data_IF_276462084937
#
_entry.id   IF_276462084937
#
_cell.length_a   1.000
_cell.length_b   1.000
_cell.length_c   1.000
_cell.angle_alpha   90.00
_cell.angle_beta   90.00
_cell.angle_gamma   90.00
#
_symmetry.space_group_name_H-M   'P 1'
#
loop_
_entity.id
_entity.type
_entity.pdbx_description
1 polymer ?
#
# COMPACT_ATOMS: atom_id res chain seq x y z
N UNK A 1 19.99 -8.20 -8.47
CA UNK A 1 18.57 -7.32 -7.51
C UNK A 1 18.12 -7.75 -6.62
N UNK A 2 17.98 -8.00 -5.40
CA UNK A 2 17.34 -8.52 -4.48
C UNK A 2 15.72 -7.93 -3.67
N UNK A 3 14.55 -8.11 -4.14
CA UNK A 3 13.55 -7.37 -3.61
C UNK A 3 13.07 -8.04 -2.31
N UNK A 4 13.19 -7.56 -0.92
CA UNK A 4 12.76 -7.96 0.38
C UNK A 4 11.63 -7.24 0.82
N UNK A 5 10.31 -8.57 0.46
CA UNK A 5 9.22 -8.31 0.62
C UNK A 5 8.57 -8.90 2.19
N UNK A 6 7.97 -7.85 2.89
CA UNK A 6 7.39 -8.08 4.04
C UNK A 6 5.47 -8.42 4.35
N UNK A 7 5.16 -8.17 3.45
CA UNK A 7 3.56 -7.84 3.14
C UNK A 7 3.56 -8.04 1.90
N UNK A 8 2.01 -8.34 1.22
CA UNK A 8 1.34 -7.71 0.19
C UNK A 8 1.86 -6.77 -0.59
N UNK A 9 1.31 -5.25 0.57
CA UNK A 9 1.49 -4.37 0.27
C UNK A 9 2.85 -4.02 -0.62
N UNK A 10 3.66 -4.70 0.67
CA UNK A 10 4.99 -3.88 0.15
C UNK A 10 5.94 -4.72 -1.42
N UNK A 11 4.98 -5.61 -1.86
CA UNK A 11 5.10 -6.59 -2.86
C UNK A 11 4.65 -5.38 -4.08
N UNK A 12 3.58 -5.13 -4.08
CA UNK A 12 2.63 -3.93 -4.98
C UNK A 12 3.91 -3.31 -5.08
N UNK A 13 4.04 -2.32 -4.18
CA UNK A 13 5.03 -1.12 -4.10
C UNK A 13 6.29 -1.54 -4.62
N UNK A 14 7.17 -2.45 -4.41
CA UNK A 14 8.61 -2.95 -5.53
C UNK A 14 8.74 -3.25 -6.92
N UNK A 15 7.16 -3.99 -7.01
CA UNK A 15 6.62 -4.23 -8.38
C UNK A 15 6.16 -2.93 -9.35
N UNK A 16 5.87 -1.70 -8.36
CA UNK A 16 5.35 -0.67 -9.36
C UNK A 16 6.88 -0.07 -9.48
N UNK A 17 8.22 -0.44 -9.10
CA UNK A 17 9.39 -0.02 -9.42
C UNK A 17 10.25 -0.68 -10.44
N UNK A 18 9.93 -2.20 -11.09
CA UNK A 18 10.41 -2.82 -11.46
C UNK A 18 10.36 -2.63 -13.37
N UNK A 19 9.38 -1.67 -13.74
CA UNK A 19 9.16 -1.38 -15.16
C UNK A 19 10.70 -0.41 -16.04
N UNK A 20 10.45 0.12 -14.84
CA UNK A 20 12.59 0.96 -14.88
C UNK A 20 13.56 -0.01 -16.00
N UNK A 21 12.98 -1.28 -15.12
CA UNK A 21 14.00 -2.35 -15.88
C UNK A 21 14.05 -3.19 -17.15
N UNK A 22 12.60 -2.95 -17.23
CA UNK A 22 12.02 -3.23 -18.49
C UNK A 22 13.05 -3.63 -20.25
N UNK A 23 13.12 -5.41 -20.38
CA UNK A 23 14.06 -5.28 -21.42
C UNK A 23 15.67 -5.61 -21.24
N UNK A 24 15.76 -5.21 -19.53
CA UNK A 24 17.59 -4.95 -19.47
C UNK A 24 17.59 -6.81 -18.89
N UNK A 25 18.13 -7.53 -19.61
CA UNK A 25 18.89 -9.28 -19.48
C UNK A 25 20.25 -8.64 -18.29
N UNK A 26 20.52 -8.04 -17.70
CA UNK A 26 21.57 -7.48 -17.15
C UNK A 26 20.95 -7.19 -15.70
N UNK A 27 19.85 -7.33 -15.58
CA UNK A 27 19.47 -7.41 -14.57
C UNK A 27 18.39 -8.12 -13.75
N UNK A 28 18.66 -9.30 -13.24
CA UNK A 28 18.18 -10.39 -12.46
C UNK A 28 17.52 -9.86 -11.33
N UNK A 29 16.34 -10.26 -10.95
CA UNK A 29 15.48 -10.00 -9.92
C UNK A 29 15.22 -11.42 -8.91
N UNK A 30 15.65 -11.58 -7.81
CA UNK A 30 14.96 -12.25 -6.80
C UNK A 30 14.32 -11.58 -5.78
N UNK A 31 13.28 -12.55 -5.31
CA UNK A 31 12.75 -12.03 -4.00
C UNK A 31 12.89 -12.78 -2.67
N UNK A 32 13.00 -12.33 -1.64
CA UNK A 32 12.96 -12.85 -0.30
C UNK A 32 11.55 -12.31 0.94
N UNK A 33 11.14 -13.38 1.00
CA UNK A 33 10.02 -12.89 2.25
C UNK A 33 11.02 -12.96 3.99
N UNK A 34 10.70 -11.43 4.36
CA UNK A 34 11.08 -10.80 5.35
C UNK A 34 10.38 -11.50 6.54
N UNK A 35 11.01 -12.31 7.49
CA UNK A 35 10.65 -12.76 8.23
C UNK A 35 9.45 -11.89 9.92
N UNK A 36 8.71 -12.82 10.29
CA UNK A 36 8.54 -11.77 11.56
C UNK A 36 7.52 -11.07 11.15
N UNK A 37 6.49 -11.06 10.26
CA UNK A 37 5.61 -9.99 10.11
C UNK A 37 4.08 -11.38 10.35
N UNK A 38 3.43 -10.70 10.61
CA UNK A 38 1.65 -11.26 10.74
C UNK A 38 0.82 -11.62 9.12
N UNK A 39 1.54 -11.21 8.09
CA UNK A 39 0.96 -11.53 6.94
C UNK A 39 2.01 -12.06 6.02
N UNK A 40 3.07 -12.78 6.35
CA UNK A 40 4.17 -13.72 6.16
C UNK A 40 3.24 -14.85 5.20
N UNK A 41 2.51 -15.46 5.49
CA UNK A 41 1.62 -16.22 4.42
C UNK A 41 0.90 -15.38 3.09
N UNK A 42 0.33 -14.64 3.38
CA UNK A 42 -0.54 -14.23 2.14
C UNK A 42 0.61 -13.19 1.66
N UNK A 43 1.96 -12.88 1.96
CA UNK A 43 2.95 -12.46 1.16
C UNK A 43 3.70 -13.38 0.29
N UNK A 44 3.51 -14.17 0.50
CA UNK A 44 4.20 -15.36 0.34
C UNK A 44 3.25 -16.02 -1.23
N UNK A 45 1.95 -16.26 -0.75
CA UNK A 45 1.17 -16.26 -1.61
C UNK A 45 0.72 -15.36 -3.05
N UNK A 46 0.98 -14.09 -2.75
CA UNK A 46 0.46 -13.10 -3.75
C UNK A 46 2.50 -12.95 -4.60
N UNK A 47 3.35 -13.15 -3.72
CA UNK A 47 4.71 -13.77 -4.05
C UNK A 47 4.84 -14.32 -5.56
N UNK A 48 4.28 -16.09 -5.12
CA UNK A 48 4.15 -16.94 -6.04
C UNK A 48 2.64 -16.94 -7.04
N UNK A 49 2.30 -15.76 -7.14
CA UNK A 49 1.32 -15.56 -8.15
C UNK A 49 2.24 -14.69 -9.25
N UNK A 50 3.28 -14.14 -8.63
CA UNK A 50 3.92 -13.19 -9.73
C UNK A 50 4.96 -14.02 -10.56
N UNK A 51 4.67 -15.70 -10.37
CA UNK A 51 5.87 -16.53 -10.54
C UNK A 51 7.49 -15.98 -10.61
N UNK A 52 7.59 -14.92 -9.98
CA UNK A 52 8.99 -14.34 -9.47
C UNK A 52 9.82 -15.60 -9.39
N UNK A 53 10.93 -15.49 -9.18
CA UNK A 53 12.42 -16.00 -8.57
C UNK A 53 12.30 -15.91 -7.18
N UNK A 54 12.02 -16.96 -6.50
CA UNK A 54 12.50 -16.59 -4.59
C UNK A 54 13.64 -17.15 -4.26
N UNK A 55 14.13 -16.71 -3.12
CA UNK A 55 15.00 -17.29 -2.26
C UNK A 55 14.44 -17.45 -0.91
N UNK A 56 14.74 -18.50 -0.43
CA UNK A 56 14.76 -18.17 1.02
C UNK A 56 15.64 -17.07 2.41
N UNK A 57 14.74 -16.87 2.97
CA UNK A 57 15.68 -15.81 3.86
C UNK A 57 17.09 -16.04 4.50
N UNK A 58 17.13 -17.54 4.83
CA UNK A 58 18.56 -17.33 5.33
C UNK A 58 19.96 -17.86 3.96
N UNK A 59 19.21 -18.05 3.18
CA UNK A 59 20.24 -18.20 1.59
C UNK A 59 20.20 -16.19 1.34
N UNK A 60 19.39 -15.51 1.28
CA UNK A 60 19.26 -14.58 1.40
C UNK A 60 20.60 -13.65 2.37
N UNK A 61 20.70 -13.76 2.77
CA UNK A 61 21.57 -13.46 4.40
C UNK A 61 22.93 -13.89 4.37
N UNK A 62 22.68 -15.25 2.97
CA UNK A 62 23.91 -15.61 3.10
C UNK A 62 24.95 -15.21 2.18
N UNK A 63 24.46 -14.59 0.75
CA UNK A 63 24.58 -14.36 -0.60
C UNK A 63 24.56 -12.51 -0.42
N UNK A 64 25.41 -12.55 -1.17
CA UNK A 64 26.21 -10.49 -1.44
C UNK A 64 24.77 -10.08 -2.54
N UNK A 65 24.58 -9.30 -2.87
CA UNK A 65 23.54 -8.86 -3.44
C UNK A 65 24.00 -7.42 -4.30
N UNK A 66 24.17 -6.95 -5.88
CA UNK A 66 24.39 -6.18 -6.27
C UNK A 66 23.60 -4.31 -5.70
N UNK A 67 21.91 -4.87 -5.57
CA UNK A 67 21.02 -3.72 -4.51
C UNK A 67 19.90 -4.89 -4.08
N UNK A 68 19.57 -4.16 -2.60
CA UNK A 68 18.30 -4.83 -2.05
C UNK A 68 17.61 -3.50 -2.21
N UNK A 69 16.68 -3.73 -2.66
CA UNK A 69 14.98 -2.71 -2.38
C UNK A 69 14.11 -3.33 -1.40
N UNK A 70 13.49 -2.63 -0.54
CA UNK A 70 12.24 -3.14 0.36
C UNK A 70 11.54 -1.71 0.37
N UNK A 71 10.17 -1.90 0.55
CA UNK A 71 9.43 -0.86 0.98
C UNK A 71 8.68 -1.40 2.51
N UNK A 72 9.22 -1.88 3.35
CA UNK A 72 9.36 -1.89 4.80
C UNK A 72 10.50 -2.01 5.71
N UNK A 73 10.54 -0.83 6.45
CA UNK A 73 11.82 -1.34 7.82
C UNK A 73 11.47 -1.90 8.35
N UNK A 74 10.93 -2.54 8.63
CA UNK A 74 10.36 -3.76 9.88
C UNK A 74 11.27 -5.18 9.44
N UNK A 75 12.09 -5.48 10.34
CA UNK A 75 12.41 -6.69 10.77
C UNK A 75 13.50 -6.88 10.36
N UNK A 76 14.86 -8.07 10.43
CA UNK A 76 16.14 -7.77 10.29
C UNK A 76 17.15 -7.53 8.98
N UNK A 77 16.37 -6.39 8.17
CA UNK A 77 17.24 -6.10 7.10
C UNK A 77 18.54 -5.69 7.09
N UNK A 78 19.00 -5.41 8.30
CA UNK A 78 20.21 -5.00 7.97
C UNK A 78 21.21 -6.66 8.03
N UNK A 79 20.97 -7.46 8.24
CA UNK A 79 21.50 -9.18 7.89
C UNK A 79 21.04 -9.00 6.64
N UNK A 80 21.09 -8.27 5.37
CA UNK A 80 21.09 -8.70 3.95
C UNK A 80 22.36 -8.15 3.53
N UNK A 81 23.18 -8.69 2.97
CA UNK A 81 24.80 -8.30 2.12
C UNK A 81 24.20 -7.13 1.35
N UNK A 82 24.79 -6.28 1.25
CA UNK A 82 24.84 -5.25 0.02
C UNK A 82 24.42 -3.70 0.24
N UNK A 83 24.57 -3.22 -0.95
CA UNK A 83 23.75 -1.72 -0.37
C UNK A 83 22.00 -1.84 -0.64
N UNK A 84 21.57 -1.22 0.14
CA UNK A 84 19.63 -1.47 0.42
C UNK A 84 19.52 -0.24 0.57
N UNK A 85 18.58 -0.10 -0.38
CA UNK A 85 17.82 1.02 -0.43
C UNK A 85 16.13 1.25 0.30
N UNK A 86 15.28 1.67 0.78
CA UNK A 86 14.41 1.78 1.20
C UNK A 86 13.29 2.96 0.81
N UNK A 87 12.41 1.97 0.22
CA UNK A 87 10.84 2.97 -0.23
C UNK A 87 9.79 3.10 0.29
N UNK A 88 8.91 4.63 0.83
CA UNK A 88 8.05 4.02 1.62
C UNK A 88 6.86 2.93 1.48
N UNK A 89 6.04 2.25 2.77
CA UNK A 89 5.51 1.58 2.22
C UNK A 89 3.81 2.04 1.70
N UNK A 90 4.06 3.31 1.36
CA UNK A 90 2.73 4.22 0.90
C UNK A 90 2.65 5.64 0.79
N UNK A 91 2.33 6.60 0.11
CA UNK A 91 2.20 7.61 0.44
C UNK A 91 1.83 8.35 1.71
N UNK A 92 2.82 9.44 1.95
CA UNK A 92 2.27 10.77 2.91
C UNK A 92 2.53 10.22 4.07
N UNK A 93 3.32 9.16 4.59
CA UNK A 93 3.60 7.95 6.23
C UNK A 93 2.32 8.75 7.27
N UNK A 94 1.22 8.45 6.91
CA UNK A 94 0.07 9.23 7.47
C UNK A 94 -0.33 8.23 8.56
N UNK A 95 -0.09 7.22 9.23
CA UNK A 95 -0.23 6.23 10.07
C UNK A 95 0.60 5.46 10.94
N UNK A 96 0.36 5.77 12.19
CA UNK A 96 1.43 5.14 12.98
C UNK A 96 0.21 4.15 13.84
N UNK A 97 1.08 2.60 14.15
CA UNK A 97 0.22 1.43 14.68
C UNK A 97 1.03 1.57 16.05
N UNK A 98 -0.21 1.43 16.91
CA UNK A 98 0.38 1.04 18.36
C UNK A 98 0.56 -0.13 18.66
N UNK A 99 1.86 -0.22 19.50
CA UNK A 99 2.46 -1.40 19.56
C UNK A 99 3.84 -1.94 18.81
N UNK A 100 3.58 -1.09 17.86
CA UNK A 100 5.28 -1.24 16.92
C UNK A 100 5.33 0.07 16.68
N UNK A 101 6.96 -0.31 17.27
CA UNK A 101 8.07 0.90 17.28
C UNK A 101 7.61 1.71 18.50
N UNK A 102 8.52 3.32 18.19
CA UNK A 102 7.56 4.46 18.84
C UNK A 102 6.48 4.74 18.78
N UNK A 103 5.58 5.23 19.60
CA UNK A 103 4.27 5.84 19.34
C UNK A 103 4.20 7.01 18.49
N UNK A 104 3.27 7.02 18.11
CA UNK A 104 2.78 8.10 17.31
C UNK A 104 3.94 8.51 15.81
N UNK A 105 4.49 7.48 15.51
CA UNK A 105 5.54 8.08 14.70
C UNK A 105 5.60 6.80 13.75
N UNK A 106 5.41 6.94 12.06
CA UNK A 106 5.53 5.91 11.20
C UNK A 106 6.35 5.23 10.79
N UNK A 107 6.08 3.96 10.74
CA UNK A 107 7.58 3.28 10.91
C UNK A 107 8.67 3.48 10.09
N UNK A 108 8.30 4.00 8.92
CA UNK A 108 9.38 4.18 7.69
C UNK A 108 10.45 5.58 8.63
N UNK A 109 9.62 6.27 9.23
CA UNK A 109 10.40 7.78 10.16
C UNK A 109 10.75 7.39 11.12
N UNK A 110 10.32 6.00 11.86
CA UNK A 110 10.87 5.99 12.91
C UNK A 110 12.16 5.00 13.27
N UNK A 111 12.99 5.80 14.25
CA UNK A 111 14.16 5.14 14.30
C UNK A 111 14.64 3.89 15.31
N UNK A 112 13.31 2.83 15.78
CA UNK A 112 13.26 1.71 15.97
C UNK A 112 13.22 1.30 15.04
N UNK A 113 12.78 1.22 14.01
CA UNK A 113 12.88 0.40 12.70
C UNK A 113 13.48 0.76 11.85
N UNK A 114 14.40 1.91 11.81
CA UNK A 114 15.72 2.69 10.99
C UNK A 114 16.78 2.33 11.12
N UNK A 115 16.98 2.19 12.43
CA UNK A 115 18.46 1.41 13.21
C UNK A 115 18.34 0.74 13.85
N UNK A 116 19.78 0.28 13.62
CA UNK A 116 20.07 -1.60 14.14
C UNK A 116 21.57 -1.22 14.80
N UNK A 117 21.32 -1.33 16.41
CA UNK A 117 22.53 -1.08 17.21
C UNK A 117 22.79 0.34 17.16
N UNK A 118 21.70 1.20 17.06
CA UNK A 118 22.00 2.65 16.98
C UNK A 118 22.73 3.20 15.59
N UNK A 119 22.81 2.06 14.62
CA UNK A 119 23.36 2.61 13.00
C UNK A 119 22.22 2.44 11.78
N UNK A 120 22.07 3.30 10.89
CA UNK A 120 21.52 3.43 10.36
C UNK A 120 21.50 1.56 9.16
N UNK A 121 20.31 1.08 9.07
CA UNK A 121 20.66 -0.46 8.08
C UNK A 121 20.44 -0.08 6.80
N UNK A 122 19.79 0.99 6.09
CA UNK A 122 19.65 1.53 4.86
C UNK A 122 20.57 2.61 4.71
N UNK A 123 21.10 1.91 3.34
CA UNK A 123 22.01 2.97 2.53
C UNK A 123 21.35 4.12 2.10
N UNK A 124 20.35 4.01 1.78
CA UNK A 124 19.44 4.76 0.83
C UNK A 124 18.12 5.38 0.77
N UNK A 125 17.54 6.24 1.67
CA UNK A 125 16.01 6.70 1.70
C UNK A 125 15.76 7.00 -0.04
N UNK A 126 15.09 6.80 -0.37
CA UNK A 126 14.17 6.23 -1.71
C UNK A 126 13.16 7.24 -1.83
N UNK A 127 12.68 8.23 -1.24
CA UNK A 127 11.25 8.99 -0.97
C UNK A 127 10.41 9.82 -2.12
N UNK A 128 9.44 9.79 -1.67
CA UNK A 128 8.43 10.13 -3.10
C UNK A 128 8.67 12.18 -2.80
N UNK A 129 8.95 12.48 -1.24
CA UNK A 129 8.67 14.45 -1.64
C UNK A 129 9.97 14.74 -0.70
N UNK A 130 9.97 15.88 -0.74
CA UNK A 130 10.49 16.17 0.50
C UNK A 130 10.45 16.62 1.75
N UNK A 131 9.08 16.86 1.80
CA UNK A 131 8.43 16.97 2.94
C UNK A 131 8.69 15.90 3.92
N UNK A 132 8.79 14.56 2.83
CA UNK A 132 9.18 13.33 3.82
C UNK A 132 10.66 13.28 4.16
N UNK A 133 11.63 13.95 3.57
CA UNK A 133 12.85 13.96 3.82
C UNK A 133 13.16 14.99 4.97
N UNK A 134 11.81 16.17 5.19
CA UNK A 134 12.42 16.48 6.46
C UNK A 134 11.91 15.48 7.74
N UNK A 135 10.92 15.39 7.33
CA UNK A 135 9.93 14.60 8.44
C UNK A 135 10.91 13.26 9.25
N UNK A 136 11.68 13.05 8.13
CA UNK A 136 13.06 12.14 8.32
C UNK A 136 14.11 12.46 8.78
N UNK A 137 14.41 13.78 8.65
CA UNK A 137 15.59 14.33 9.61
C UNK A 137 14.75 14.86 11.01
N UNK A 138 13.65 14.98 10.79
CA UNK A 138 13.10 15.26 12.33
C UNK A 138 13.03 14.06 13.49
N UNK A 139 12.67 13.06 12.70
CA UNK A 139 11.80 12.02 13.63
C UNK A 139 13.43 11.00 13.79
N UNK A 140 14.16 11.23 12.97
CA UNK A 140 16.06 10.09 13.23
C UNK A 140 16.89 10.79 11.93
N UNK A 141 17.28 11.71 12.52
CA UNK A 141 18.76 12.24 11.95
C UNK A 141 19.58 11.58 11.76
N UNK A 142 19.88 10.49 12.64
CA UNK A 142 20.64 9.20 12.26
C UNK A 142 20.78 9.06 10.93
N UNK A 143 19.52 8.57 10.31
CA UNK A 143 18.87 7.93 9.36
C UNK A 143 19.62 8.49 8.16
N UNK A 144 20.57 7.08 7.35
CA UNK A 144 20.73 7.05 6.07
C UNK A 144 20.58 8.57 5.12
N UNK A 145 21.33 8.52 4.21
CA UNK A 145 20.75 9.96 3.14
C UNK A 145 19.61 9.09 2.88
N UNK A 146 18.84 10.53 2.24
CA UNK A 146 17.68 10.79 2.06
C UNK A 146 17.77 11.60 0.29
N UNK A 147 17.22 10.32 -0.65
CA UNK A 147 16.70 11.73 -2.31
C UNK A 147 15.41 11.17 -2.52
N UNK A 148 15.00 12.04 -2.84
CA UNK A 148 13.37 12.38 -3.35
C UNK A 148 13.68 11.92 -4.99
N UNK A 149 12.97 10.63 -5.11
CA UNK A 149 12.61 10.07 -6.58
C UNK A 149 11.29 9.98 -6.82
N UNK A 150 10.78 10.40 -6.18
CA UNK A 150 9.20 10.45 -6.78
C UNK A 150 8.46 9.08 -6.11
N UNK A 151 7.13 8.66 -6.21
CA UNK A 151 6.41 7.81 -6.18
C UNK A 151 6.02 6.97 -7.23
N UNK A 152 7.05 5.75 -7.60
CA UNK A 152 6.37 5.02 -8.68
C UNK A 152 4.72 4.53 -8.60
N UNK A 153 4.42 4.50 -7.58
CA UNK A 153 2.77 4.28 -7.56
C UNK A 153 1.72 5.33 -8.09
N UNK A 154 1.71 6.07 -7.66
CA UNK A 154 1.69 7.44 -8.33
C UNK A 154 1.78 8.05 -9.78
N UNK A 155 3.32 7.70 -10.00
CA UNK A 155 3.47 7.72 -11.72
C UNK A 155 2.77 6.19 -12.78
N UNK A 156 2.27 5.21 -12.09
CA UNK A 156 1.86 4.55 -12.52
C UNK A 156 0.25 4.53 -12.59
N UNK A 157 -0.41 5.06 -11.46
CA UNK A 157 -1.71 5.92 -11.77
C UNK A 157 -1.98 7.28 -12.73
N UNK A 158 -0.94 7.94 -12.33
CA UNK A 158 -1.62 8.97 -13.33
C UNK A 158 -0.88 8.84 -14.98
N UNK A 159 -0.18 7.85 -15.44
CA UNK A 159 0.10 6.74 -16.96
C UNK A 159 -1.04 6.19 -16.70
N UNK A 160 -2.08 6.40 -15.98
CA UNK A 160 -3.36 4.92 -16.08
C UNK A 160 -4.09 5.89 -16.64
N UNK A 161 -4.40 7.29 -16.31
CA UNK A 161 -5.56 8.18 -16.35
C UNK A 161 -6.49 8.16 -18.12
N UNK A 162 -5.17 8.28 -18.82
CA UNK A 162 -6.02 8.07 -20.26
C UNK A 162 -6.83 6.81 -20.72
N UNK A 163 -6.65 5.64 -19.27
CA UNK A 163 -7.36 4.30 -20.01
C UNK A 163 -8.35 4.44 -19.11
N UNK A 164 -9.04 5.57 -18.28
CA UNK A 164 -10.36 6.03 -17.86
C UNK A 164 -11.39 4.47 -18.09
N UNK A 165 -11.63 5.36 -19.54
CA UNK A 165 -12.88 4.21 -20.33
C UNK A 165 -12.81 2.99 -20.31
N UNK A 166 -11.81 2.31 -20.86
CA UNK A 166 -11.48 0.92 -20.82
C UNK A 166 -11.53 0.65 -19.28
N UNK A 167 -11.37 0.63 -18.58
CA UNK A 167 -11.41 0.56 -16.85
C UNK A 167 -12.77 0.35 -16.57
N UNK A 168 -14.09 1.20 -16.74
CA UNK A 168 -15.06 1.50 -16.74
C UNK A 168 -16.00 0.22 -17.98
N UNK A 169 -15.08 0.40 -19.03
CA UNK A 169 -15.77 -0.56 -19.90
C UNK A 169 -15.60 -1.94 -19.01
N UNK A 170 -14.19 -2.36 -18.93
CA UNK A 170 -14.29 -4.21 -18.14
C UNK A 170 -14.87 -3.87 -16.62
N UNK A 171 -15.53 -2.92 -16.05
CA UNK A 171 -16.13 -3.14 -14.91
C UNK A 171 -17.64 -3.17 -14.87
N UNK A 172 -18.04 -2.83 -16.51
CA UNK A 172 -19.38 -2.86 -16.83
C UNK A 172 -19.97 -1.59 -15.66
N UNK A 173 -19.50 -0.44 -15.69
CA UNK A 173 -19.84 1.19 -15.12
C UNK A 173 -21.08 1.81 -16.07
N UNK A 174 -20.97 1.33 -17.07
CA UNK A 174 -22.04 2.08 -18.35
C UNK A 174 -21.89 3.22 -18.06
N UNK A 175 -23.13 4.24 -18.04
CA UNK A 175 -23.30 5.78 -17.88
C UNK A 175 -23.13 5.90 -16.48
N UNK A 176 -23.17 4.74 -14.96
CA UNK A 176 -23.29 5.09 -14.12
C UNK A 176 -21.76 5.84 -13.42
N UNK A 177 -22.30 6.90 -12.70
CA UNK A 177 -21.03 7.36 -11.49
C UNK A 177 -20.58 5.82 -10.69
N UNK A 178 -19.61 5.83 -10.88
CA UNK A 178 -18.85 4.88 -9.74
C UNK A 178 -18.01 5.76 -8.72
N UNK A 179 -18.58 5.09 -7.44
CA UNK A 179 -18.24 5.57 -5.88
C UNK A 179 -16.89 4.33 -5.48
N UNK A 180 -15.96 4.82 -5.55
CA UNK A 180 -15.01 4.03 -4.87
C UNK A 180 -14.81 4.30 -3.38
N UNK A 181 -15.20 3.14 -2.30
CA UNK A 181 -14.74 2.93 -1.33
C UNK A 181 -13.25 2.57 -0.60
N UNK A 182 -12.62 3.10 -0.18
CA UNK A 182 -11.07 2.27 0.21
C UNK A 182 -11.16 2.23 1.73
N UNK A 183 -10.87 1.34 2.37
CA UNK A 183 -10.28 0.94 3.84
C UNK A 183 -8.99 0.85 3.74
N UNK A 184 -8.22 1.33 5.16
CA UNK A 184 -7.33 0.94 5.87
C UNK A 184 -7.70 -0.62 6.51
N UNK A 185 -6.55 -1.13 7.05
CA UNK A 185 -6.70 -2.11 7.68
C UNK A 185 -6.58 -1.58 9.47
N UNK A 186 -7.41 -2.25 10.67
CA UNK A 186 -6.84 -2.49 11.88
C UNK A 186 -8.14 -1.38 12.44
N UNK A 187 -8.37 -1.10 14.10
CA UNK A 187 -9.43 -0.90 14.78
C UNK A 187 -10.08 0.78 13.91
N UNK A 188 -9.01 1.35 13.51
CA UNK A 188 -9.41 2.70 12.84
C UNK A 188 -10.15 2.49 11.57
N UNK A 189 -10.23 1.77 11.02
CA UNK A 189 -10.25 1.21 9.17
C UNK A 189 -11.57 2.02 9.49
N UNK A 190 -12.03 2.19 8.35
CA UNK A 190 -13.62 2.48 7.68
C UNK A 190 -14.48 1.12 7.79
N UNK A 191 -14.07 0.39 7.35
CA UNK A 191 -14.61 -1.58 7.63
C UNK A 191 -15.05 -1.69 8.95
N UNK A 192 -14.15 -1.59 10.02
CA UNK A 192 -14.06 -2.06 11.30
C UNK A 192 -15.23 -0.83 12.02
N UNK A 193 -14.72 0.16 11.89
CA UNK A 193 -15.76 1.10 12.46
C UNK A 193 -17.23 1.16 11.59
N UNK A 194 -17.73 0.94 10.47
CA UNK A 194 -18.65 1.00 9.68
C UNK A 194 -18.78 -0.26 8.82
N UNK A 195 -18.78 -1.78 9.48
CA UNK A 195 -18.83 -2.43 8.88
C UNK A 195 -20.38 -3.07 7.52
N UNK A 196 -21.13 -2.30 7.76
CA UNK A 196 -22.33 -2.22 7.37
C UNK A 196 -22.58 -1.16 6.30
N UNK A 197 -21.44 -0.15 6.41
CA UNK A 197 -21.23 1.08 5.56
C UNK A 197 -21.40 1.13 4.26
N UNK A 198 -20.88 -0.39 3.60
CA UNK A 198 -21.05 -0.57 1.82
C UNK A 198 -22.32 -0.83 1.03
N UNK A 199 -23.18 -2.27 2.26
CA UNK A 199 -24.43 -2.54 2.08
C UNK A 199 -25.23 -1.08 2.17
N UNK A 200 -25.64 -0.19 3.19
CA UNK A 200 -25.65 1.11 3.30
C UNK A 200 -26.17 1.81 2.31
N UNK A 201 -24.57 2.23 1.30
CA UNK A 201 -24.56 2.83 0.44
C UNK A 201 -24.82 2.39 -0.63
N UNK A 202 -24.53 1.53 -1.10
CA UNK A 202 -25.45 0.42 -2.32
C UNK A 202 -27.13 0.28 -1.96
N UNK A 203 -27.62 0.08 -1.00
CA UNK A 203 -29.04 0.12 -0.95
C UNK A 203 -29.70 1.72 -0.63
N UNK A 204 -28.58 2.63 -0.52
CA UNK A 204 -28.73 3.99 -0.94
C UNK A 204 -28.78 4.86 -2.19
N UNK A 205 -28.20 4.61 -3.04
CA UNK A 205 -27.87 5.09 -3.83
C UNK A 205 -28.55 4.91 -5.25
N UNK A 206 -29.11 5.30 -6.31
CA UNK A 206 -29.73 4.67 -7.54
C UNK A 206 -29.47 3.70 -8.47
N UNK A 207 -29.70 2.35 -8.72
CA UNK A 207 -28.39 1.43 -9.16
C UNK A 207 -28.54 2.14 -10.19
N UNK A 208 -29.11 2.37 -11.00
CA UNK A 208 -29.20 2.72 -12.60
C UNK A 208 -28.24 4.33 -12.75
N UNK A 209 -27.80 4.68 -11.86
CA UNK A 209 -27.39 5.75 -11.67
C UNK A 209 -25.68 5.81 -11.22
N UNK A 210 -25.68 5.20 -9.80
CA UNK A 210 -24.74 4.59 -9.57
C UNK A 210 -24.05 3.27 -9.56
N UNK A 211 -22.71 3.28 -9.39
CA UNK A 211 -22.20 1.38 -9.27
C UNK A 211 -21.09 2.36 -7.71
N UNK A 212 -21.07 1.27 -6.76
CA UNK A 212 -20.07 1.23 -5.61
C UNK A 212 -19.53 0.46 -5.94
N UNK A 213 -17.67 -0.03 -5.65
CA UNK A 213 -16.56 -0.66 -5.73
C UNK A 213 -16.06 0.10 -4.28
N UNK A 214 -15.46 -1.42 -3.87
CA UNK A 214 -14.97 -1.49 -2.27
C UNK A 214 -13.70 -1.86 -2.43
N UNK A 215 -12.40 -1.44 -1.68
CA UNK A 215 -10.91 -1.45 -2.11
C UNK A 215 -10.70 -1.98 -0.28
N UNK A 216 -10.80 -3.38 -0.23
CA UNK A 216 -10.30 -3.47 1.31
C UNK A 216 -8.24 -3.40 0.91
N UNK A 217 -7.55 -3.02 2.56
CA UNK A 217 -6.65 -3.04 2.15
C UNK A 217 -5.77 -4.67 2.69
N UNK A 218 -5.07 -4.94 1.79
CA UNK A 218 -4.23 -6.41 2.10
C UNK A 218 -4.23 -7.20 3.07
N UNK A 219 -3.90 -6.40 4.10
CA UNK A 219 -3.61 -6.94 5.59
C UNK A 219 -4.96 -7.43 5.91
N UNK A 220 -6.68 -7.05 5.55
CA UNK A 220 -7.85 -7.05 5.87
C UNK A 220 -8.20 -8.51 5.18
N UNK A 221 -7.78 -8.49 4.42
CA UNK A 221 -7.85 -9.77 3.28
C UNK A 221 -6.98 -11.20 3.85
N UNK A 222 -5.86 -10.55 4.51
CA UNK A 222 -4.82 -11.52 5.15
C UNK A 222 -5.76 -12.19 6.48
N UNK A 223 -6.34 -10.97 7.67
CA UNK A 223 -6.44 -11.26 8.61
C UNK A 223 -7.70 -11.81 8.60
N UNK A 224 -8.90 -11.65 7.70
CA UNK A 224 -10.18 -12.45 7.49
C UNK A 224 -10.65 -13.59 6.88
N UNK A 225 -9.66 -13.64 5.60
CA UNK A 225 -10.04 -14.60 4.92
C UNK A 225 -10.53 -14.56 3.97
N UNK A 226 -10.15 -14.72 2.44
CA UNK A 226 -11.51 -14.60 1.52
C UNK A 226 -12.77 -14.78 1.90
N UNK A 227 -12.58 -16.61 2.14
CA UNK A 227 -14.25 -17.14 1.94
C UNK A 227 -15.16 -16.40 3.32
N UNK A 228 -14.61 -15.82 4.32
CA UNK A 228 -15.78 -15.03 5.55
C UNK A 228 -15.64 -13.36 4.65
N UNK A 229 -14.81 -12.79 4.04
CA UNK A 229 -14.93 -11.84 3.49
C UNK A 229 -16.24 -11.59 2.37
N UNK A 230 -16.21 -12.26 1.81
CA UNK A 230 -17.27 -13.07 0.65
C UNK A 230 -18.50 -13.58 1.07
N UNK A 231 -18.56 -14.39 2.74
CA UNK A 231 -19.88 -13.90 3.00
C UNK A 231 -20.27 -13.10 4.27
N UNK A 232 -19.92 -12.37 4.81
CA UNK A 232 -19.93 -10.87 4.77
C UNK A 232 -20.35 -9.68 4.16
N UNK A 233 -20.11 -9.86 3.13
CA UNK A 233 -20.49 -8.67 2.28
C UNK A 233 -21.17 -9.56 1.19
N UNK A 234 -21.89 -10.81 1.29
CA UNK A 234 -22.75 -11.28 0.52
C UNK A 234 -23.67 -10.48 0.07
N UNK A 235 -24.70 -10.24 1.06
CA UNK A 235 -25.94 -8.80 0.84
C UNK A 235 -25.24 -7.86 -0.22
N UNK A 236 -24.35 -7.30 -0.01
CA UNK A 236 -24.05 -6.05 -0.81
C UNK A 236 -23.18 -6.28 -2.24
N UNK A 237 -22.73 -7.49 -2.26
CA UNK A 237 -22.09 -8.07 -3.36
C UNK A 237 -23.26 -9.03 -4.73
N UNK A 238 -24.42 -9.15 -3.30
CA UNK A 238 -25.41 -9.55 -4.08
C UNK A 238 -26.34 -8.17 -4.76
N UNK A 239 -26.21 -7.10 -3.73
CA UNK A 239 -26.90 -5.89 -4.30
C UNK A 239 -25.99 -5.28 -5.23
N UNK A 240 -24.64 -5.74 -5.72
CA UNK A 240 -24.26 -4.94 -7.14
C UNK A 240 -22.83 -4.43 -6.56
N UNK A 241 -22.20 -4.41 -5.01
CA UNK A 241 -20.95 -4.28 -4.77
C UNK A 241 -19.91 -4.81 -5.76
N UNK A 242 -19.21 -3.99 -6.37
CA UNK A 242 -17.82 -4.48 -6.62
C UNK A 242 -16.84 -4.95 -5.83
N UNK A 243 -16.28 -5.67 -5.51
CA UNK A 243 -15.00 -5.90 -4.18
C UNK A 243 -13.84 -6.13 -4.97
N UNK A 244 -13.14 -5.82 -5.32
CA UNK A 244 -11.51 -5.52 -5.15
C UNK A 244 -11.07 -7.01 -4.70
N UNK A 245 -10.36 -7.53 -5.61
CA UNK A 245 -9.28 -9.21 -4.50
C UNK A 245 -8.63 -8.62 -4.62
N UNK A 246 -7.64 -9.19 -3.37
CA UNK A 246 -6.41 -8.81 -2.87
C UNK A 246 -4.58 -8.19 -3.59
N UNK A 247 -5.02 -8.91 -4.64
CA UNK A 247 -4.21 -8.91 -5.64
C UNK A 247 -4.27 -8.47 -6.90
N UNK A 248 -5.85 -7.32 -7.25
CA UNK A 248 -6.23 -6.94 -8.19
C UNK A 248 -5.94 -5.86 -8.36
N UNK A 249 -6.13 -5.14 -9.41
CA UNK A 249 -5.91 -3.98 -10.09
C UNK A 249 -6.64 -2.62 -8.93
N UNK A 250 -6.49 -2.57 -7.56
CA UNK A 250 -7.11 -1.18 -6.61
C UNK A 250 -7.06 -0.50 -7.62
N UNK A 251 -5.98 0.05 -8.31
CA UNK A 251 -5.59 1.73 -8.80
C UNK A 251 -6.51 1.65 -9.85
N UNK A 252 -7.00 0.42 -10.97
CA UNK A 252 -7.79 0.47 -11.87
C UNK A 252 -9.13 1.41 -11.42
N UNK A 253 -9.86 0.50 -10.27
CA UNK A 253 -10.53 1.36 -9.43
C UNK A 253 -10.74 2.56 -9.27
N UNK A 254 -10.00 3.19 -8.64
CA UNK A 254 -9.57 4.44 -8.32
C UNK A 254 -9.21 5.81 -9.62
N UNK A 255 -8.67 4.88 -10.49
CA UNK A 255 -8.62 5.69 -11.96
C UNK A 255 -10.06 5.66 -12.71
N UNK A 256 -10.88 4.72 -12.50
CA UNK A 256 -12.52 4.97 -13.23
C UNK A 256 -13.27 5.90 -11.90
N UNK A 257 -12.62 5.99 -10.66
CA UNK A 257 -13.71 6.46 -10.32
C UNK A 257 -14.31 7.99 -10.52
N UNK A 258 -15.64 7.93 -10.32
CA UNK A 258 -16.05 9.60 -10.57
C UNK A 258 -16.22 9.97 -8.98
N UNK A 259 -16.01 9.65 -7.75
CA UNK A 259 -15.94 9.61 -6.13
C UNK A 259 -15.25 8.97 -5.60
N UNK A 260 -14.68 9.08 -4.91
CA UNK A 260 -14.10 8.43 -3.73
C UNK A 260 -13.86 8.53 -1.86
N UNK A 261 -14.57 7.37 -1.25
CA UNK A 261 -15.00 7.55 0.00
C UNK A 261 -14.04 6.85 0.76
N UNK A 262 -13.11 7.17 1.42
CA UNK A 262 -11.84 6.83 2.16
C UNK A 262 -11.90 7.19 4.02
N UNK A 263 -11.12 6.49 4.62
CA UNK A 263 -10.31 6.32 5.85
C UNK A 263 -9.51 7.05 5.61
N UNK A 264 -8.49 7.11 6.58
CA UNK A 264 -7.28 7.50 6.99
C UNK A 264 -6.12 7.00 5.82
N UNK A 265 -6.51 6.53 4.86
CA UNK A 265 -5.43 5.59 3.72
C UNK A 265 -4.81 6.35 2.81
N UNK A 266 -3.51 5.83 2.35
CA UNK A 266 -2.61 6.58 1.51
C UNK A 266 -3.38 6.74 0.37
N UNK A 267 -4.73 5.81 -0.11
CA UNK A 267 -5.39 5.53 -1.31
C UNK A 267 -6.15 7.27 -1.23
N UNK A 268 -6.45 7.95 0.00
CA UNK A 268 -7.51 8.89 -0.38
C UNK A 268 -6.09 9.85 -1.41
N UNK A 269 -5.34 9.70 -1.07
CA UNK A 269 -4.22 10.72 -1.53
C UNK A 269 -3.94 10.89 -2.95
N UNK A 270 -4.15 8.86 -3.30
CA UNK A 270 -3.72 8.99 -4.61
C UNK A 270 -4.97 9.77 -5.24
N UNK A 271 -6.17 9.52 -5.07
CA UNK A 271 -7.48 9.94 -5.55
C UNK A 271 -7.22 11.31 -5.37
N UNK A 272 -6.73 12.02 -4.37
CA UNK A 272 -7.08 13.01 -4.66
C UNK A 272 -5.79 14.09 -5.77
N UNK A 273 -4.17 13.06 -6.21
CA UNK A 273 -3.59 13.62 -7.02
C UNK A 273 -4.03 12.93 -8.32
N UNK A 274 -5.37 12.15 -8.49
CA UNK A 274 -5.72 12.06 -9.77
C UNK A 274 -7.08 12.97 -9.83
N UNK A 275 -7.41 13.95 -9.16
CA UNK A 275 -8.56 15.02 -9.41
C UNK A 275 -9.66 14.43 -9.26
N UNK A 276 -9.51 13.22 -8.42
CA UNK A 276 -11.14 12.89 -7.74
C UNK A 276 -11.50 13.79 -6.64
N UNK A 277 -12.98 13.73 -6.67
CA UNK A 277 -13.36 14.39 -5.31
C UNK A 277 -13.21 13.22 -4.24
N UNK A 278 -12.66 13.11 -3.05
CA UNK A 278 -12.63 12.79 -1.48
C UNK A 278 -13.40 12.85 -0.72
N UNK A 279 -13.99 12.30 -0.21
CA UNK A 279 -14.94 12.15 1.27
C UNK A 279 -14.27 11.51 1.85
N UNK A 280 -13.79 11.83 3.41
CA UNK A 280 -13.18 11.31 4.91
C UNK A 280 -15.19 10.77 5.47
N UNK A 281 -14.63 9.30 5.41
CA UNK A 281 -16.03 8.62 6.06
C UNK A 281 -15.75 8.23 7.60
N UNK A 282 -14.51 8.34 7.90
CA UNK A 282 -13.70 8.18 9.16
C UNK A 282 -12.24 8.98 9.01
N UNK A 283 -12.46 9.86 10.71
CA UNK A 283 -11.21 10.69 10.63
C UNK A 283 -9.50 10.00 10.91
N UNK A 284 -9.36 8.64 11.29
CA UNK A 284 -8.38 7.78 11.77
C UNK A 284 -8.22 7.51 13.38
N UNK A 285 -8.85 8.23 13.95
CA UNK A 285 -8.80 8.57 15.23
C UNK A 285 -7.36 8.55 15.72
N UNK A 286 -6.64 7.38 16.74
CA UNK A 286 -5.73 7.69 17.44
C UNK A 286 -4.51 6.57 16.12
N UNK A 287 -5.21 6.48 14.79
CA UNK A 287 -3.66 5.81 13.87
C UNK A 287 -3.60 7.01 13.28
N UNK A 288 -3.94 8.07 13.31
CA UNK A 288 -3.50 8.96 12.31
C UNK A 288 -2.56 9.91 12.84
N UNK A 289 -1.61 9.97 11.95
CA UNK A 289 -0.37 10.86 12.49
C UNK A 289 -0.70 12.48 11.89
N UNK A 290 -0.70 13.25 13.52
CA UNK A 290 -1.04 14.58 12.92
C UNK A 290 0.12 15.70 12.42
N UNK A 291 -0.70 16.25 11.41
CA UNK A 291 0.14 17.69 10.17
C UNK A 291 0.59 16.02 8.94
N UNK A 292 0.35 15.20 8.78
CA UNK A 292 0.46 14.25 7.24
C UNK A 292 -0.48 15.01 6.73
N UNK A 293 -0.19 14.65 5.29
CA UNK A 293 -0.89 15.01 3.90
C UNK A 293 -2.40 14.42 4.27
N UNK A 294 -2.58 13.30 4.91
CA UNK A 294 -3.72 12.79 5.62
C UNK A 294 -4.42 13.29 5.95
N UNK A 295 -4.09 13.87 7.52
CA UNK A 295 -4.72 14.97 8.60
C UNK A 295 -4.59 16.54 8.20
N UNK A 296 -4.45 16.57 6.44
CA UNK A 296 -5.16 17.70 5.23
C UNK A 296 -5.61 17.75 4.69
N UNK A 297 -6.43 16.62 3.89
CA UNK A 297 -7.34 16.02 3.58
C UNK A 297 -8.27 16.09 3.86
#
# INVERSE_FOLDING_TARGET
>A
MLLAVRSAVTLHRLLDVLPVFDGDDRVRVRFTLVPGSRFDVDALTALDRTGARTIPWRDACHTRHDLVLTASPKGDLHLLPGPRALLPHGAGFGKALSGEGSADVPSGLDPAHLLADGEPWADLHALAHEEQALRLARHCPEAGPAVVVGDPTADRLLRSLPHREEYRTALGTGPRQLVVLTSTWGPESLIARRPRFPAELVALLPHDAFQVALVLHPNDHSRTGGFDLARWMGPALRAGLVLARPHEEWAALLVAADAVVTDHGSTGLYAAALGRPVVGAHDGGRELVPDSPMARL
#
